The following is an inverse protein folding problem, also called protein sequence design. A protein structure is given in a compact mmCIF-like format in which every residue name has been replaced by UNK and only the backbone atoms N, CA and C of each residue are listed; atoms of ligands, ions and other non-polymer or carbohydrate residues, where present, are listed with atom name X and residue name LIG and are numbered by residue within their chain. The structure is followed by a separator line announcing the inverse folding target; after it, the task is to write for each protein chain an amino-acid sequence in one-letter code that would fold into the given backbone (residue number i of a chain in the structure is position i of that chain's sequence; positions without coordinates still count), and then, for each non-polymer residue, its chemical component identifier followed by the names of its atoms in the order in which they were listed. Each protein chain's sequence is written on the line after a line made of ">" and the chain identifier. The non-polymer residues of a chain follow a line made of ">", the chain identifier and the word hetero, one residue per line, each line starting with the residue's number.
data_IF_416026915634
#
_entry.id   IF_416026915634
#
_cell.length_a   1.000
_cell.length_b   1.000
_cell.length_c   1.000
_cell.angle_alpha   90.00
_cell.angle_beta   90.00
_cell.angle_gamma   90.00
#
_symmetry.space_group_name_H-M   'P 1'
#
loop_
_entity.id
_entity.type
_entity.pdbx_description
1 polymer ?
#
# COMPACT_ATOMS: atom_id res chain seq x y z
N UNK A 1 -25.46 -9.76 4.77
CA UNK A 1 -24.27 -9.89 4.17
C UNK A 1 -23.15 -9.42 4.46
N UNK A 2 -22.23 -9.68 5.68
CA UNK A 2 -21.01 -9.20 6.48
C UNK A 2 -20.18 -9.43 5.44
N UNK A 3 -19.91 -8.25 4.46
CA UNK A 3 -18.23 -8.59 4.07
C UNK A 3 -17.10 -8.75 4.96
N UNK A 4 -16.68 -9.59 4.64
CA UNK A 4 -15.20 -9.82 5.46
C UNK A 4 -14.24 -8.70 4.75
N UNK A 5 -14.07 -7.83 6.18
CA UNK A 5 -13.34 -6.87 6.54
C UNK A 5 -11.70 -7.21 6.76
N UNK A 6 -10.99 -7.62 5.59
CA UNK A 6 -9.98 -8.07 5.44
C UNK A 6 -8.82 -6.74 6.64
N UNK A 7 -8.38 -7.28 7.36
CA UNK A 7 -6.89 -6.36 8.19
C UNK A 7 -6.16 -5.62 7.12
N UNK A 8 -6.47 -4.82 7.01
CA UNK A 8 -5.19 -3.98 6.27
C UNK A 8 -4.09 -3.79 6.74
N UNK A 9 -3.06 -4.40 5.85
CA UNK A 9 -1.36 -4.54 6.90
C UNK A 9 -0.77 -3.61 5.83
N UNK A 10 -0.12 -2.79 6.23
CA UNK A 10 0.50 -1.56 5.31
C UNK A 10 1.65 -1.57 5.65
N UNK A 11 2.95 -1.74 4.85
CA UNK A 11 4.47 -1.72 5.14
C UNK A 11 4.69 -0.02 4.59
N UNK A 12 5.37 0.05 5.36
CA UNK A 12 5.82 1.92 5.17
C UNK A 12 7.34 0.99 4.93
N UNK A 13 8.21 1.12 4.08
CA UNK A 13 9.85 1.17 4.11
C UNK A 13 10.54 2.47 3.40
N UNK A 14 11.68 2.50 3.98
CA UNK A 14 12.81 3.75 3.52
C UNK A 14 14.00 3.23 3.18
N UNK A 15 14.81 3.24 2.59
CA UNK A 15 16.21 3.23 1.64
C UNK A 15 16.83 2.61 2.55
N UNK A 16 16.90 3.07 4.50
CA UNK A 16 18.01 2.51 5.50
C UNK A 16 17.26 0.77 5.99
N UNK A 17 17.02 0.25 5.57
CA UNK A 17 16.50 -0.82 5.75
C UNK A 17 15.18 -0.41 7.19
N UNK A 18 14.52 0.44 6.74
CA UNK A 18 13.68 1.13 7.76
C UNK A 18 11.87 0.13 7.89
N UNK A 19 11.35 -0.67 8.46
CA UNK A 19 10.33 -1.05 8.09
C UNK A 19 9.26 -1.38 9.17
N UNK A 20 8.18 -0.12 8.74
CA UNK A 20 7.39 0.15 9.90
C UNK A 20 5.73 -1.00 9.08
N UNK A 21 5.37 -1.74 9.82
CA UNK A 21 3.90 -2.61 9.54
C UNK A 21 3.19 -1.45 10.52
N UNK A 22 2.27 -1.53 9.83
CA UNK A 22 0.92 -0.61 10.49
C UNK A 22 -0.26 -1.86 10.47
N UNK A 23 -0.60 -1.81 11.29
CA UNK A 23 -1.77 -3.54 11.55
C UNK A 23 -3.25 -2.77 11.76
N UNK A 24 -3.97 -2.36 11.01
CA UNK A 24 -5.35 -2.23 11.92
C UNK A 24 -6.16 -2.34 12.74
N UNK A 25 -6.18 -3.98 13.03
CA UNK A 25 -6.45 -4.89 13.45
C UNK A 25 -5.59 -5.39 15.15
N UNK A 26 -6.07 -4.93 16.20
CA UNK A 26 -4.84 -5.33 17.48
C UNK A 26 -5.17 -6.93 17.65
N UNK A 27 -4.58 -7.55 17.02
CA UNK A 27 -4.71 -9.23 17.29
C UNK A 27 -3.79 -9.84 18.20
N UNK A 28 -3.96 -9.98 19.40
CA UNK A 28 -2.88 -10.79 20.32
C UNK A 28 -1.86 -11.95 19.71
N UNK A 29 -3.03 -12.83 18.38
CA UNK A 29 -1.82 -13.57 18.10
C UNK A 29 -1.04 -13.19 16.74
N UNK A 30 -1.35 -12.04 15.89
CA UNK A 30 -0.21 -11.56 15.19
C UNK A 30 0.65 -10.61 15.77
N UNK A 31 0.03 -10.07 16.74
CA UNK A 31 1.33 -8.89 17.55
C UNK A 31 2.02 -10.07 17.85
N UNK A 32 1.92 -11.12 18.70
CA UNK A 32 2.95 -12.53 19.17
C UNK A 32 3.67 -12.78 18.08
N UNK A 33 2.87 -13.37 16.79
CA UNK A 33 3.31 -13.85 15.63
C UNK A 33 4.94 -13.11 15.27
N UNK A 34 4.62 -11.93 15.28
CA UNK A 34 5.49 -10.48 14.65
C UNK A 34 6.12 -10.82 15.70
N UNK A 35 6.53 -10.28 16.89
CA UNK A 35 7.17 -10.37 17.96
C UNK A 35 7.90 -11.85 18.33
N UNK A 36 7.44 -12.54 17.73
CA UNK A 36 8.20 -13.77 17.60
C UNK A 36 9.38 -13.85 16.50
N UNK A 37 8.63 -13.92 15.41
CA UNK A 37 9.41 -14.05 14.02
C UNK A 37 10.54 -12.76 13.59
N UNK A 38 10.27 -12.14 14.21
CA UNK A 38 11.13 -10.46 13.75
C UNK A 38 11.55 -9.70 15.31
N UNK A 39 11.21 -10.48 16.36
CA UNK A 39 11.88 -9.76 17.59
C UNK A 39 12.35 -10.87 17.62
N UNK A 40 13.52 -11.01 17.30
CA UNK A 40 15.33 -11.71 17.49
C UNK A 40 15.31 -10.98 18.91
N UNK A 41 15.19 -11.79 19.69
CA UNK A 41 15.68 -11.55 21.50
C UNK A 41 16.78 -10.62 21.84
N UNK A 42 17.77 -10.27 20.68
CA UNK A 42 19.25 -9.32 21.36
C UNK A 42 18.98 -8.48 19.34
N UNK A 43 19.48 -7.49 19.84
CA UNK A 43 18.96 -6.13 18.60
C UNK A 43 19.93 -7.46 17.48
N UNK A 44 19.39 -7.35 16.52
CA UNK A 44 19.83 -7.82 15.11
C UNK A 44 19.11 -6.39 14.48
N UNK A 45 20.40 -5.84 14.61
CA UNK A 45 20.26 -4.12 13.70
C UNK A 45 20.24 -4.78 12.22
N UNK A 46 19.49 -4.71 11.09
CA UNK A 46 19.54 -4.86 9.64
C UNK A 46 19.87 -3.42 9.45
N UNK A 47 21.63 -3.51 9.36
CA UNK A 47 22.50 -2.40 9.68
C UNK A 47 21.79 -1.12 10.28
N UNK A 48 21.31 0.34 9.73
CA UNK A 48 20.78 0.90 10.93
C UNK A 48 19.39 0.72 10.83
N UNK A 49 18.71 0.08 10.06
CA UNK A 49 17.46 -0.23 10.00
C UNK A 49 16.78 -0.99 11.31
N UNK A 50 15.44 -0.58 11.44
CA UNK A 50 14.22 -1.31 12.44
C UNK A 50 12.89 -1.51 11.87
N UNK A 51 12.39 -2.87 12.48
CA UNK A 51 10.99 -3.40 12.76
C UNK A 51 10.07 -2.27 13.20
N UNK A 52 9.39 -1.49 13.72
CA UNK A 52 8.15 -0.99 14.16
C UNK A 52 6.91 -1.56 13.50
N UNK A 53 5.97 -2.26 14.94
CA UNK A 53 4.63 -2.29 14.55
C UNK A 53 3.98 -1.78 15.24
N UNK A 54 2.83 -0.85 14.35
CA UNK A 54 2.16 0.14 15.06
C UNK A 54 0.74 -0.69 14.94
N UNK A 55 0.15 -0.74 16.17
CA UNK A 55 -1.20 -0.83 16.40
C UNK A 55 -1.93 0.19 16.58
N UNK A 56 -2.76 -0.03 15.19
CA UNK A 56 -4.05 1.43 15.08
C UNK A 56 -5.02 1.32 16.40
N UNK A 57 -5.58 0.25 16.90
CA UNK A 57 -6.57 0.82 18.16
C UNK A 57 -5.79 1.17 19.48
N UNK A 58 -4.35 1.34 19.61
CA UNK A 58 -3.39 1.40 20.58
C UNK A 58 -2.78 2.79 20.62
N UNK A 59 -2.45 3.18 19.29
CA UNK A 59 -2.25 4.55 18.79
C UNK A 59 -3.61 5.37 19.02
N UNK A 60 -4.18 5.27 18.16
CA UNK A 60 -5.89 6.22 18.40
C UNK A 60 -6.15 6.71 19.42
N UNK A 61 -6.02 5.39 20.93
CA UNK A 61 -5.73 5.42 22.62
C UNK A 61 -5.53 6.62 23.05
N UNK A 62 -4.22 7.05 22.60
CA UNK A 62 -3.72 8.30 22.97
C UNK A 62 -3.63 9.59 21.78
N UNK A 63 -4.21 9.96 20.60
CA UNK A 63 -4.59 10.51 19.67
C UNK A 63 -5.69 10.75 19.93
N UNK A 64 -6.18 11.08 21.19
CA UNK A 64 -7.90 11.76 21.10
C UNK A 64 -7.62 13.34 20.47
N UNK A 65 -8.24 13.65 19.56
CA UNK A 65 -8.27 14.61 18.45
C UNK A 65 -8.98 15.74 19.10
N UNK A 66 -9.25 16.47 19.13
CA UNK A 66 -10.31 17.30 19.87
C UNK A 66 -11.36 18.27 19.21
N UNK A 67 -11.08 16.99 17.77
CA UNK A 67 -12.36 17.30 16.76
C UNK A 67 -13.23 16.56 17.23
N UNK A 68 -12.76 15.47 17.73
CA UNK A 68 -14.34 14.47 18.32
C UNK A 68 -15.07 14.93 19.48
N UNK A 69 -15.23 15.89 20.01
CA UNK A 69 -16.13 16.64 21.16
C UNK A 69 -17.33 15.67 20.92
N UNK A 70 -17.82 14.92 20.54
CA UNK A 70 -19.53 15.12 20.93
C UNK A 70 -19.01 13.96 22.25
N UNK A 71 -19.87 14.48 22.94
CA UNK A 71 -20.30 13.87 24.17
C UNK A 71 -21.10 12.88 24.43
N UNK A 72 -21.08 11.98 24.45
CA UNK A 72 -22.01 10.56 24.40
C UNK A 72 -21.38 9.11 24.32
N UNK A 73 -22.07 8.74 25.48
CA UNK A 73 -21.66 7.06 25.39
C UNK A 73 -22.14 6.15 24.06
N UNK A 74 -22.17 6.74 23.35
CA UNK A 74 -22.47 6.12 21.64
C UNK A 74 -21.36 6.70 20.47
N UNK A 75 -20.08 6.91 21.45
CA UNK A 75 -19.14 7.05 20.71
C UNK A 75 -18.06 5.81 20.17
N UNK A 76 -19.35 4.97 19.63
CA UNK A 76 -18.95 3.55 18.55
C UNK A 76 -17.74 3.71 17.46
N UNK A 77 -16.81 3.64 17.49
CA UNK A 77 -15.73 3.20 16.07
C UNK A 77 -16.03 4.27 15.56
N UNK A 78 -14.95 5.34 15.38
CA UNK A 78 -14.71 6.10 14.48
C UNK A 78 -13.38 4.98 13.46
N UNK A 79 -13.69 4.03 13.22
CA UNK A 79 -12.75 3.22 12.26
C UNK A 79 -12.27 3.92 11.27
N UNK A 80 -11.30 3.41 10.86
CA UNK A 80 -10.49 4.40 9.37
C UNK A 80 -11.20 4.12 8.23
N UNK A 81 -11.66 5.01 7.75
CA UNK A 81 -12.36 4.93 6.15
C UNK A 81 -11.64 4.79 4.91
N UNK A 82 -10.49 3.89 5.35
CA UNK A 82 -9.99 2.97 4.55
C UNK A 82 -8.52 3.44 4.68
N UNK A 83 -7.75 2.83 3.36
CA UNK A 83 -6.02 2.90 3.38
C UNK A 83 -5.56 4.32 3.65
N UNK A 84 -5.81 5.45 2.99
CA UNK A 84 -5.63 6.52 3.10
C UNK A 84 -6.08 7.31 4.65
N UNK A 85 -6.84 7.55 4.66
CA UNK A 85 -7.39 7.66 6.39
C UNK A 85 -6.15 6.79 7.26
N UNK A 86 -5.52 5.57 6.99
CA UNK A 86 -4.46 4.88 7.72
C UNK A 86 -3.45 5.58 7.76
N UNK A 87 -2.98 5.80 6.61
CA UNK A 87 -1.56 6.59 6.53
C UNK A 87 -1.76 8.03 6.86
N UNK A 88 -2.59 8.54 6.90
CA UNK A 88 -3.23 10.32 7.37
C UNK A 88 -2.93 9.98 9.24
N UNK A 89 -3.24 9.46 9.54
CA UNK A 89 -3.04 9.36 11.37
C UNK A 89 -1.77 8.80 11.62
N UNK A 90 -0.87 8.79 10.90
CA UNK A 90 0.69 8.62 11.40
C UNK A 90 1.23 9.57 10.52
N UNK A 91 0.33 10.55 10.12
CA UNK A 91 1.50 11.70 9.42
C UNK A 91 2.86 12.03 10.73
N UNK A 92 2.49 12.30 11.85
CA UNK A 92 3.21 12.68 12.34
C UNK A 92 4.77 11.75 12.57
N UNK A 93 4.61 10.28 12.43
CA UNK A 93 5.77 9.47 11.98
C UNK A 93 6.69 10.16 10.63
N UNK A 94 6.51 10.78 9.61
CA UNK A 94 7.19 11.51 9.04
C UNK A 94 7.78 12.65 9.24
N UNK A 95 7.40 13.47 10.64
CA UNK A 95 7.84 14.43 11.01
C UNK A 95 9.06 13.65 11.86
N UNK A 96 8.95 12.93 12.41
CA UNK A 96 9.97 12.46 13.33
C UNK A 96 11.47 12.51 12.63
N UNK A 97 12.54 13.12 13.82
CA UNK A 97 13.77 13.45 13.17
C UNK A 97 14.45 11.91 12.65
N UNK A 98 14.05 10.76 13.38
CA UNK A 98 14.73 9.36 12.58
C UNK A 98 14.37 9.38 11.19
N UNK A 99 12.98 10.15 10.26
CA UNK A 99 12.57 9.64 9.13
C UNK A 99 12.26 10.71 8.54
N UNK A 100 13.62 11.84 8.82
CA UNK A 100 13.60 13.25 8.15
C UNK A 100 14.48 12.76 6.60
N UNK A 101 15.45 11.56 6.58
CA UNK A 101 16.73 11.29 5.47
C UNK A 101 15.37 10.15 4.59
N UNK A 102 14.16 9.89 4.80
CA UNK A 102 13.62 9.19 4.08
C UNK A 102 12.99 9.75 2.68
N UNK A 103 13.14 9.38 1.78
CA UNK A 103 13.15 10.15 0.26
C UNK A 103 11.87 9.63 -0.11
N UNK A 104 11.47 7.67 -0.52
CA UNK A 104 10.57 7.29 -0.85
C UNK A 104 9.92 6.68 0.23
N UNK A 105 8.45 5.90 0.14
CA UNK A 105 8.04 5.54 0.94
C UNK A 105 6.87 4.53 0.24
N UNK A 106 7.34 2.99 -0.24
CA UNK A 106 6.72 1.97 -0.42
C UNK A 106 5.32 1.70 0.78
N UNK A 107 4.07 1.62 -0.22
CA UNK A 107 3.14 1.25 0.63
C UNK A 107 2.85 -0.44 0.31
N UNK A 108 2.83 -1.33 0.99
CA UNK A 108 2.49 -2.99 0.43
C UNK A 108 0.77 -3.26 0.71
N UNK A 109 0.19 -3.91 0.08
CA UNK A 109 -1.03 -4.70 0.54
C UNK A 109 -0.21 -5.66 1.29
N UNK A 110 -1.16 -6.54 2.41
CA UNK A 110 -0.80 -7.40 3.50
C UNK A 110 -1.81 -8.69 2.65
N UNK A 111 -2.51 -8.44 1.87
CA UNK A 111 -3.41 -9.65 1.11
C UNK A 111 -3.30 -10.54 0.84
N UNK A 112 -1.77 -10.33 -0.44
CA UNK A 112 -1.11 -11.07 -1.39
C UNK A 112 0.19 -11.96 -1.43
N UNK A 113 -0.11 -12.94 -1.37
CA UNK A 113 1.39 -13.66 -1.35
C UNK A 113 2.13 -13.74 -2.31
N UNK A 114 3.41 -12.87 -2.70
CA UNK A 114 3.87 -12.73 -3.76
C UNK A 114 5.64 -12.84 -2.88
N UNK A 115 6.18 -12.59 -4.19
CA UNK A 115 7.70 -12.46 -3.62
C UNK A 115 8.24 -11.62 -5.24
N UNK A 116 8.42 -10.42 -4.21
CA UNK A 116 9.37 -9.22 -5.54
C UNK A 116 10.20 -8.59 -4.52
N UNK A 117 11.19 -8.36 -5.63
CA UNK A 117 12.44 -7.28 -5.42
C UNK A 117 11.79 -6.38 -5.06
N UNK A 118 11.67 -5.49 -4.03
CA UNK A 118 11.42 -4.07 -3.78
C UNK A 118 12.42 -2.90 -4.07
N UNK A 119 14.00 -3.70 -4.02
CA UNK A 119 15.19 -2.58 -4.21
C UNK A 119 14.81 -1.97 -6.46
N UNK A 120 14.74 -3.21 -6.51
CA UNK A 120 14.58 -2.56 -8.56
C UNK A 120 13.49 -2.12 -8.63
N UNK A 121 12.29 -2.08 -7.83
CA UNK A 121 10.91 -1.23 -7.89
C UNK A 121 10.97 0.08 -7.46
N UNK A 122 11.52 0.41 -6.18
CA UNK A 122 12.25 1.87 -5.75
C UNK A 122 13.15 2.09 -6.77
N UNK A 123 14.08 1.79 -6.92
CA UNK A 123 15.06 2.15 -7.88
C UNK A 123 14.32 2.57 -9.70
N UNK A 124 13.92 1.58 -10.19
CA UNK A 124 13.10 1.89 -10.93
C UNK A 124 11.89 3.62 -11.25
N UNK A 125 11.31 3.54 -9.61
CA UNK A 125 10.72 4.90 -9.45
C UNK A 125 11.74 6.12 -9.65
N UNK A 126 13.02 5.97 -9.25
CA UNK A 126 13.86 7.09 -8.84
C UNK A 126 14.36 7.41 -10.42
N UNK A 127 14.32 6.45 -11.26
CA UNK A 127 15.63 6.48 -12.43
C UNK A 127 14.24 7.30 -13.32
N UNK A 128 13.14 6.69 -13.26
CA UNK A 128 11.90 6.90 -13.58
C UNK A 128 11.53 9.02 -13.83
N UNK A 129 11.91 8.96 -12.12
CA UNK A 129 11.60 10.38 -11.49
C UNK A 129 9.90 10.50 -11.39
N UNK A 130 9.23 9.89 -11.20
CA UNK A 130 7.77 9.31 -10.89
C UNK A 130 7.53 9.87 -9.69
N UNK A 131 6.48 10.51 -9.65
CA UNK A 131 5.94 10.89 -8.30
C UNK A 131 5.59 9.72 -7.56
N UNK A 132 4.62 8.74 -8.48
CA UNK A 132 4.21 7.38 -7.93
C UNK A 132 4.37 6.54 -8.51
N UNK A 133 4.67 5.66 -8.36
CA UNK A 133 5.11 3.96 -8.87
C UNK A 133 4.05 3.03 -8.47
N UNK A 134 3.44 2.41 -9.17
CA UNK A 134 2.51 1.49 -9.02
C UNK A 134 3.21 -0.01 -10.08
N UNK A 135 3.27 -1.12 -8.87
CA UNK A 135 3.96 -2.07 -9.15
C UNK A 135 2.06 -2.82 -9.95
N UNK A 136 1.91 -3.64 -11.65
CA UNK A 136 1.65 -3.93 -12.17
C UNK A 136 0.76 -5.28 -13.07
N UNK A 137 0.59 -5.90 -13.21
CA UNK A 137 0.36 -7.28 -13.87
C UNK A 137 -0.75 -7.21 -14.99
N UNK A 138 -0.64 -7.73 -15.74
CA UNK A 138 -1.30 -8.27 -17.10
C UNK A 138 -2.47 -9.23 -16.48
N UNK A 139 -3.64 -9.29 -16.74
CA UNK A 139 -4.77 -10.02 -16.13
C UNK A 139 -5.63 -10.40 -17.42
N UNK A 140 -6.42 -11.19 -17.06
CA UNK A 140 -7.58 -11.94 -18.23
C UNK A 140 -8.80 -11.49 -17.53
N UNK A 141 -9.72 -11.27 -18.44
CA UNK A 141 -11.05 -11.21 -17.88
C UNK A 141 -11.96 -11.33 -16.76
N UNK A 142 -11.74 -12.95 -16.39
CA UNK A 142 -12.31 -13.47 -15.49
C UNK A 142 -12.05 -13.25 -13.78
N UNK A 143 -11.09 -12.21 -13.98
CA UNK A 143 -10.67 -11.63 -12.75
C UNK A 143 -10.82 -10.06 -12.08
N UNK A 144 -10.47 -9.71 -13.98
CA UNK A 144 -10.33 -7.99 -13.69
C UNK A 144 -11.25 -7.24 -13.00
N UNK A 145 -12.75 -7.87 -12.88
CA UNK A 145 -13.24 -6.45 -11.56
C UNK A 145 -12.91 -6.66 -10.32
N UNK A 146 -12.03 -7.54 -10.28
CA UNK A 146 -11.77 -7.97 -8.44
C UNK A 146 -10.89 -7.01 -7.63
N UNK A 147 -9.91 -5.87 -9.42
CA UNK A 147 -8.58 -4.83 -9.20
C UNK A 147 -9.26 -4.07 -9.62
N UNK A 148 -8.25 -3.17 -9.66
CA UNK A 148 -7.74 -1.53 -9.80
C UNK A 148 -7.12 -1.70 -11.18
N UNK A 149 -8.49 -1.30 -12.12
CA UNK A 149 -7.62 -1.30 -13.89
C UNK A 149 -7.03 -0.38 -13.81
N UNK A 150 -6.01 -0.38 -15.25
CA UNK A 150 -4.89 0.90 -15.45
C UNK A 150 -5.02 0.98 -16.86
N UNK A 151 -4.76 2.23 -17.35
CA UNK A 151 -4.26 2.32 -18.80
C UNK A 151 -2.87 3.00 -18.98
N UNK A 152 -2.07 2.56 -19.21
CA UNK A 152 -0.96 3.52 -19.97
C UNK A 152 -0.44 4.06 -21.18
N UNK A 153 0.28 5.04 -21.57
CA UNK A 153 1.09 5.25 -22.34
C UNK A 153 2.12 3.96 -23.54
N UNK A 154 2.66 4.41 -24.18
CA UNK A 154 3.90 3.88 -25.07
C UNK A 154 4.89 3.97 -23.86
N UNK A 155 5.37 4.57 -22.82
CA UNK A 155 5.97 4.81 -22.05
C UNK A 155 6.05 4.46 -20.42
N UNK A 156 4.82 3.90 -20.33
CA UNK A 156 4.30 3.33 -19.07
C UNK A 156 3.70 4.05 -17.99
N UNK A 157 3.50 5.47 -18.41
CA UNK A 157 2.87 6.12 -17.74
C UNK A 157 1.42 5.84 -17.90
N UNK A 158 0.80 6.23 -16.84
CA UNK A 158 -0.66 6.10 -16.37
C UNK A 158 -1.04 7.19 -16.70
N UNK A 159 -2.20 6.67 -17.75
CA UNK A 159 -3.46 7.82 -17.88
C UNK A 159 -4.58 7.70 -17.58
N UNK A 160 -5.11 7.00 -17.07
CA UNK A 160 -6.33 5.97 -16.50
C UNK A 160 -6.39 5.32 -15.64
N UNK A 161 -6.70 5.43 -14.02
CA UNK A 161 -7.29 3.92 -13.50
C UNK A 161 -8.97 3.81 -13.00
N UNK A 162 -9.59 3.04 -12.93
CA UNK A 162 -10.72 2.76 -12.69
C UNK A 162 -10.67 1.08 -11.36
N UNK A 163 -11.17 2.09 -10.23
CA UNK A 163 -11.19 0.68 -8.97
C UNK A 163 -12.67 -0.38 -9.35
N UNK A 164 -12.18 -1.88 -9.51
CA UNK A 164 -13.24 -2.68 -9.50
C UNK A 164 -14.16 -2.39 -10.54
N UNK A 165 -13.98 -2.20 -12.16
CA UNK A 165 -14.57 -1.62 -12.87
C UNK A 165 -15.63 -3.14 -13.05
N UNK A 166 -17.13 -2.45 -14.02
CA UNK A 166 -17.72 -3.53 -14.23
C UNK A 166 -18.50 -3.22 -15.58
N UNK A 167 -19.00 -4.51 -15.99
CA UNK A 167 -20.32 -4.16 -17.15
C UNK A 167 -19.24 -3.39 -18.45
N UNK A 168 -19.45 -2.25 -18.91
CA UNK A 168 -19.15 -1.18 -19.93
C UNK A 168 -18.06 -0.60 -19.49
N UNK A 169 -17.53 -0.07 -18.02
CA UNK A 169 -16.40 0.15 -17.47
C UNK A 169 -15.28 -0.55 -17.63
N UNK A 170 -15.68 -2.17 -17.23
CA UNK A 170 -14.57 -3.29 -17.37
C UNK A 170 -14.40 -3.25 -18.87
N UNK A 171 -15.20 -3.24 -19.73
CA UNK A 171 -14.84 -3.21 -21.37
C UNK A 171 -13.83 -1.74 -21.58
N UNK A 172 -14.01 -0.91 -21.42
CA UNK A 172 -13.36 -0.04 -21.71
C UNK A 172 -12.04 0.39 -20.65
N UNK A 173 -11.83 -0.35 -20.14
CA UNK A 173 -10.53 -0.49 -19.59
C UNK A 173 -9.42 -1.48 -20.31
N UNK A 174 -9.87 -2.42 -21.22
CA UNK A 174 -9.17 -3.08 -22.04
C UNK A 174 -7.64 -2.55 -22.65
N UNK A 175 -6.97 -2.76 -22.85
CA UNK A 175 -5.04 -2.57 -23.42
C UNK A 175 -4.38 -3.24 -23.97
N UNK A 176 -3.63 -2.57 -24.44
CA UNK A 176 -2.99 -3.62 -25.79
C UNK A 176 -1.65 -4.16 -24.68
N UNK A 177 -1.87 -5.33 -24.14
CA UNK A 177 -0.17 -5.83 -23.54
C UNK A 177 0.39 -5.76 -23.75
N UNK A 178 0.90 -6.10 -25.08
CA UNK A 178 2.40 -6.28 -25.81
C UNK A 178 3.41 -5.83 -25.46
N UNK A 179 2.61 -3.96 -24.81
CA UNK A 179 3.52 -3.01 -24.58
C UNK A 179 4.19 -3.18 -22.98
N UNK A 180 3.95 -4.29 -22.73
CA UNK A 180 4.41 -4.90 -21.40
C UNK A 180 5.40 -6.35 -21.86
N UNK A 181 6.07 -6.45 -22.90
CA UNK A 181 6.76 -7.18 -23.31
C UNK A 181 6.35 -8.55 -23.22
N UNK A 182 4.56 -8.85 -23.80
CA UNK A 182 3.42 -10.07 -23.74
C UNK A 182 3.59 -10.42 -25.38
N UNK A 183 3.89 -11.46 -25.49
CA UNK A 183 3.53 -12.20 -27.11
C UNK A 183 1.76 -12.03 -27.32
N UNK A 184 1.83 -11.72 -28.62
CA UNK A 184 0.39 -11.11 -29.30
C UNK A 184 -0.94 -12.40 -28.85
N UNK A 185 -0.10 -13.40 -28.73
CA UNK A 185 -1.39 -14.65 -28.12
C UNK A 185 -1.71 -14.78 -26.60
N UNK A 186 -0.72 -14.00 -25.85
CA UNK A 186 -1.19 -13.59 -24.61
C UNK A 186 -1.49 -12.37 -24.23
N UNK A 187 -1.52 -11.15 -24.96
CA UNK A 187 -1.90 -9.85 -24.58
C UNK A 187 -3.19 -10.38 -25.34
N UNK A 188 -3.34 -11.15 -26.43
CA UNK A 188 -5.06 -11.02 -26.33
C UNK A 188 -6.26 -11.82 -25.16
N UNK A 189 -5.00 -12.94 -24.09
CA UNK A 189 -5.87 -13.75 -23.24
C UNK A 189 -5.87 -12.64 -21.96
N UNK A 190 -5.04 -11.54 -22.19
CA UNK A 190 -4.43 -11.07 -20.68
C UNK A 190 -4.56 -9.39 -21.23
N UNK A 191 -5.65 -8.73 -21.68
CA UNK A 191 -6.08 -7.97 -21.88
C UNK A 191 -6.46 -6.30 -21.02
N UNK A 192 -6.16 -6.86 -19.92
CA UNK A 192 -5.96 -5.57 -18.78
C UNK A 192 -4.88 -5.70 -18.25
N UNK A 193 -4.50 -4.56 -17.24
CA UNK A 193 -3.25 -4.04 -16.65
C UNK A 193 -4.05 -3.81 -15.15
N UNK A 194 -3.78 -4.73 -14.14
CA UNK A 194 -4.00 -4.69 -12.91
C UNK A 194 -3.12 -4.37 -12.06
N UNK A 195 -3.15 -3.61 -11.05
CA UNK A 195 -2.47 -3.04 -9.99
C UNK A 195 -2.52 -4.08 -8.82
N UNK A 196 -1.12 -4.20 -8.09
CA UNK A 196 -1.36 -5.59 -7.10
C UNK A 196 -1.28 -4.79 -6.00
N UNK A 197 -1.67 -3.65 -5.96
CA UNK A 197 -2.01 -2.56 -4.43
C UNK A 197 -0.29 -2.91 -3.63
N UNK A 198 0.85 -2.50 -4.41
CA UNK A 198 2.06 -1.93 -4.38
C UNK A 198 2.37 -0.90 -4.95
N UNK A 199 2.61 0.26 -3.91
CA UNK A 199 3.08 1.54 -4.52
C UNK A 199 4.31 1.83 -4.10
N UNK A 200 5.04 2.78 -4.81
CA UNK A 200 5.83 3.68 -4.31
C UNK A 200 5.70 5.23 -4.58
N UNK A 201 5.53 5.66 -3.63
CA UNK A 201 5.61 7.69 -2.94
C UNK A 201 6.68 7.85 -2.86
N UNK A 202 7.38 9.20 -3.66
CA UNK A 202 8.00 10.46 -3.08
C UNK A 202 7.62 10.79 -1.69
N UNK A 203 7.91 10.83 -0.90
CA UNK A 203 7.93 11.64 0.39
C UNK A 203 7.31 12.82 0.55
N UNK A 204 7.77 13.60 -0.18
CA UNK A 204 6.81 15.07 -0.09
C UNK A 204 5.39 14.84 -1.05
N UNK A 205 5.27 13.86 -1.91
CA UNK A 205 4.01 13.72 -2.99
C UNK A 205 3.21 13.13 -1.82
N UNK A 206 3.26 11.99 -1.21
CA UNK A 206 2.78 11.41 -0.57
C UNK A 206 1.93 12.50 0.71
N UNK A 207 3.23 13.28 1.22
CA UNK A 207 2.61 14.41 2.44
C UNK A 207 1.47 15.36 1.75
N UNK A 208 1.67 15.74 0.55
CA UNK A 208 0.87 17.16 -0.10
C UNK A 208 -0.52 16.18 -0.71
N UNK A 209 -0.70 15.11 -0.63
CA UNK A 209 -1.95 14.33 -0.63
C UNK A 209 -2.54 13.53 0.32
N UNK A 210 -2.24 14.02 1.57
CA UNK A 210 -2.31 13.20 2.78
C UNK A 210 -3.30 14.28 3.62
#
# INVERSE_FOLDING_TARGET
>A
MNGDRGASEFLLTSQSDDLIHIVEFNSASLNRHIARAYNFGTGVTFGDGYVEVYLMDSVLKNYTCSCCHSNSREAGKKWFQGTVDAVRKFHWLFEDPRSKDIEDVLILSGDYLYRMDYMDFVQNHRESGADITLSCLPMDDSRASDFGLLKIDDKGRILSFSEKPKGEDLKAMQVDTTILGLSKEEAVKKPYIASMGVYVFKKEILLNLL
#
